data_IF_707186960651
#
_entry.id   IF_707186960651
#
_cell.length_a   1.000
_cell.length_b   1.000
_cell.length_c   1.000
_cell.angle_alpha   90.00
_cell.angle_beta   90.00
_cell.angle_gamma   90.00
#
_symmetry.space_group_name_H-M   'P 1'
#
loop_
_entity.id
_entity.type
_entity.pdbx_description
1 polymer ?
#
# COMPACT_ATOMS: atom_id res chain seq x y z
N UNK A 1 -2.27 -1.52 -10.72
CA UNK A 1 -1.34 -0.89 -10.08
C UNK A 1 -1.85 0.53 -9.94
N UNK A 2 -1.31 1.09 -8.75
CA UNK A 2 -2.13 2.66 -8.58
C UNK A 2 -1.02 3.39 -8.52
N UNK A 3 -0.24 4.20 -9.07
CA UNK A 3 0.61 5.30 -8.96
C UNK A 3 0.15 6.43 -8.62
N UNK A 4 0.72 7.18 -7.55
CA UNK A 4 0.96 8.58 -7.35
C UNK A 4 2.45 9.48 -6.86
N UNK A 5 2.40 10.50 -7.21
CA UNK A 5 3.51 10.90 -6.30
C UNK A 5 4.69 11.15 -7.80
N UNK A 6 5.48 11.87 -7.20
CA UNK A 6 7.34 11.77 -8.03
C UNK A 6 8.13 12.23 -6.97
N UNK A 7 9.27 11.79 -6.99
CA UNK A 7 10.43 12.12 -5.99
C UNK A 7 10.52 11.84 -4.41
N UNK A 8 9.59 10.99 -4.31
CA UNK A 8 9.22 10.64 -2.65
C UNK A 8 10.28 10.42 -1.65
N UNK A 9 11.58 10.16 -2.28
CA UNK A 9 12.94 10.16 -2.10
C UNK A 9 13.71 11.60 -1.55
N UNK A 10 12.73 12.40 -1.13
CA UNK A 10 13.57 13.51 -0.58
C UNK A 10 13.45 13.58 0.94
N UNK A 11 13.80 12.97 1.43
CA UNK A 11 14.14 13.21 3.03
C UNK A 11 12.91 13.84 3.96
N UNK A 12 11.70 13.84 3.61
CA UNK A 12 10.40 14.54 4.13
C UNK A 12 8.98 13.88 4.43
N UNK A 13 8.64 13.50 5.35
CA UNK A 13 7.23 12.83 5.49
C UNK A 13 6.19 12.97 4.95
N UNK A 14 5.90 11.89 4.22
CA UNK A 14 4.62 11.81 3.16
C UNK A 14 3.76 11.55 4.04
N UNK A 15 2.44 11.24 3.66
CA UNK A 15 1.08 10.93 4.11
C UNK A 15 0.42 10.15 3.31
N UNK A 16 0.63 8.18 3.50
CA UNK A 16 -0.12 7.86 2.37
C UNK A 16 -1.62 7.19 3.37
N UNK A 17 -2.62 7.30 2.42
CA UNK A 17 -3.82 6.73 2.66
C UNK A 17 -4.54 5.60 1.47
N UNK A 18 -4.48 4.54 1.96
CA UNK A 18 -4.91 3.36 1.42
C UNK A 18 -6.65 3.27 1.59
N UNK A 19 -7.43 3.33 0.76
CA UNK A 19 -9.15 2.77 1.10
C UNK A 19 -9.33 1.75 0.20
N UNK A 20 -9.79 0.58 0.80
CA UNK A 20 -10.00 -0.62 -0.13
C UNK A 20 -11.57 -1.09 0.24
N UNK A 21 -12.67 -0.50 -0.46
CA UNK A 21 -14.35 -0.98 -0.27
C UNK A 21 -14.53 -1.91 -1.45
N UNK A 22 -15.05 -3.09 -1.04
CA UNK A 22 -15.73 -3.99 -2.17
C UNK A 22 -14.90 -4.28 -3.16
N UNK A 23 -15.02 -3.76 -4.25
CA UNK A 23 -14.05 -3.37 -5.81
C UNK A 23 -13.65 -2.27 -6.49
N UNK A 24 -13.29 -1.29 -5.17
CA UNK A 24 -12.53 0.11 -5.11
C UNK A 24 -11.43 0.16 -4.46
N UNK A 25 -10.36 0.06 -4.57
CA UNK A 25 -9.20 0.55 -3.82
C UNK A 25 -8.74 2.10 -4.72
N UNK A 26 -8.43 3.38 -3.65
CA UNK A 26 -8.24 4.41 -3.28
C UNK A 26 -7.33 4.57 -2.64
N UNK A 27 -6.01 5.23 -3.32
CA UNK A 27 -4.86 5.75 -2.64
C UNK A 27 -4.74 7.27 -2.61
N UNK A 28 -3.98 7.75 -1.84
CA UNK A 28 -3.71 9.19 -2.01
C UNK A 28 -2.66 9.56 -0.79
N UNK A 29 -1.95 10.53 -1.76
CA UNK A 29 -0.42 10.78 -0.93
C UNK A 29 -0.59 12.31 -0.50
N UNK A 30 -0.24 12.64 0.46
CA UNK A 30 0.06 14.10 1.25
C UNK A 30 -2.19 15.08 1.02
N UNK A 31 -2.52 14.11 1.06
CA UNK A 31 -4.57 14.73 0.78
C UNK A 31 -4.62 14.52 -0.99
N UNK A 32 -3.85 14.32 -1.56
CA UNK A 32 -3.91 14.34 -2.99
C UNK A 32 -4.21 13.06 -3.71
N UNK A 33 -5.35 12.75 -3.91
CA UNK A 33 -6.21 11.26 -4.39
C UNK A 33 -5.29 11.08 -5.76
N UNK A 34 -4.60 9.78 -5.77
CA UNK A 34 -4.22 9.24 -7.21
C UNK A 34 -6.13 8.98 -8.16
N UNK A 35 -5.15 8.99 -8.78
CA UNK A 35 -7.03 8.60 -10.07
C UNK A 35 -7.29 7.02 -9.93
N UNK A 36 -8.25 6.66 -9.42
CA UNK A 36 -8.58 5.45 -9.20
C UNK A 36 -8.13 4.26 -10.32
N UNK A 37 -7.26 3.57 -10.30
CA UNK A 37 -7.34 2.44 -11.31
C UNK A 37 -8.39 1.72 -11.90
N UNK A 38 -9.16 1.97 -12.57
CA UNK A 38 -10.50 1.31 -13.28
C UNK A 38 -10.21 0.16 -14.08
N UNK A 39 -9.89 -0.72 -12.49
CA UNK A 39 -10.31 -2.00 -13.00
C UNK A 39 -12.00 -2.53 -13.07
N UNK A 40 -12.13 -2.86 -14.36
CA UNK A 40 -13.47 -3.46 -14.57
C UNK A 40 -13.87 -4.55 -13.84
N UNK A 41 -12.68 -5.62 -13.80
CA UNK A 41 -12.61 -6.58 -12.87
C UNK A 41 -13.65 -6.20 -11.54
N UNK A 42 -14.53 -7.31 -11.18
CA UNK A 42 -15.48 -7.60 -10.28
C UNK A 42 -15.02 -8.29 -9.17
N UNK A 43 -13.70 -8.10 -8.57
CA UNK A 43 -13.17 -8.21 -7.85
C UNK A 43 -13.21 -7.89 -6.54
N UNK A 44 -13.84 -9.03 -5.41
CA UNK A 44 -13.96 -8.51 -3.99
C UNK A 44 -12.86 -8.54 -3.36
N UNK A 45 -12.43 -7.21 -2.31
CA UNK A 45 -11.18 -7.21 -1.96
C UNK A 45 -11.26 -7.27 -1.17
N UNK A 46 -10.89 -8.03 0.20
CA UNK A 46 -10.68 -8.56 1.47
C UNK A 46 -8.89 -8.06 2.00
N UNK A 47 -9.21 -7.37 2.51
CA UNK A 47 -7.70 -7.31 3.56
C UNK A 47 -7.42 -8.21 3.94
N UNK A 48 -6.54 -9.49 4.30
CA UNK A 48 -6.81 -10.60 5.06
C UNK A 48 -6.36 -9.90 6.77
N UNK A 49 -5.70 -11.38 7.26
CA UNK A 49 -5.32 -11.09 8.95
C UNK A 49 -4.12 -10.67 9.71
N UNK A 50 -2.96 -10.62 8.37
CA UNK A 50 -2.01 -9.83 8.53
C UNK A 50 -1.24 -8.94 7.80
N UNK A 51 -0.95 -7.74 8.13
CA UNK A 51 -0.64 -6.69 7.62
C UNK A 51 1.10 -6.48 7.88
N UNK A 52 1.82 -6.31 6.80
CA UNK A 52 3.12 -6.51 7.03
C UNK A 52 3.75 -5.36 6.26
N UNK A 53 4.77 -4.12 7.29
CA UNK A 53 4.93 -2.86 6.81
C UNK A 53 6.51 -3.14 6.82
N UNK A 54 7.18 -2.20 5.91
CA UNK A 54 8.47 -2.06 5.53
C UNK A 54 9.41 -3.40 4.81
N UNK A 55 9.05 -4.44 4.48
CA UNK A 55 9.08 -5.93 4.57
C UNK A 55 8.48 -7.02 4.56
N UNK A 56 8.97 -8.31 4.02
CA UNK A 56 8.18 -9.47 3.99
C UNK A 56 8.41 -10.60 5.22
N UNK A 57 8.11 -11.09 5.82
CA UNK A 57 8.52 -12.21 6.95
C UNK A 57 9.69 -13.30 6.00
N UNK A 58 10.34 -14.04 6.54
CA UNK A 58 11.83 -14.35 5.92
C UNK A 58 10.97 -16.30 5.53
N UNK A 59 9.93 -16.64 5.94
CA UNK A 59 9.17 -17.95 5.95
C UNK A 59 8.11 -17.94 5.43
N UNK A 60 7.43 -17.03 4.41
CA UNK A 60 6.47 -17.25 3.71
C UNK A 60 6.24 -17.96 2.17
N UNK A 61 6.27 -19.07 2.17
CA UNK A 61 6.50 -19.59 1.13
C UNK A 61 5.29 -19.76 0.03
N UNK A 62 4.38 -19.01 0.32
CA UNK A 62 3.70 -18.51 0.18
C UNK A 62 4.05 -17.35 -1.41
N UNK A 63 4.50 -17.41 -2.59
CA UNK A 63 3.98 -16.54 -3.65
C UNK A 63 3.82 -14.92 -2.95
N UNK A 64 3.09 -14.52 -2.22
CA UNK A 64 2.07 -13.21 -1.96
C UNK A 64 3.20 -12.40 -1.29
N UNK A 65 4.24 -12.23 -1.02
CA UNK A 65 5.45 -11.04 -1.08
C UNK A 65 5.91 -11.38 -2.45
N UNK A 66 5.84 -10.66 -2.83
CA UNK A 66 6.70 -10.13 -4.51
C UNK A 66 7.57 -8.87 -4.73
N UNK A 67 7.81 -8.62 -3.50
CA UNK A 67 8.45 -7.30 -3.44
C UNK A 67 10.09 -7.39 -3.11
N UNK A 68 10.13 -6.87 -4.33
CA UNK A 68 12.01 -7.53 -4.64
C UNK A 68 13.36 -6.99 -3.27
N UNK A 69 12.22 -6.11 -2.94
CA UNK A 69 12.83 -4.82 -1.77
C UNK A 69 12.68 -6.10 -0.51
N UNK A 70 14.04 -6.69 0.23
CA UNK A 70 13.82 -7.21 1.26
C UNK A 70 13.44 -6.46 2.59
N UNK A 71 13.43 -4.97 2.58
CA UNK A 71 13.57 -4.23 3.57
C UNK A 71 13.12 -2.69 3.48
N UNK A 72 12.29 -1.74 3.70
CA UNK A 72 11.99 -0.61 3.74
C UNK A 72 13.01 0.23 4.50
N UNK A 73 13.87 1.15 3.33
CA UNK A 73 15.15 2.22 4.14
C UNK A 73 14.64 3.47 4.37
N UNK A 74 14.04 3.62 5.32
CA UNK A 74 13.23 5.03 6.13
C UNK A 74 12.85 4.36 7.25
N UNK A 75 11.90 5.36 7.45
CA UNK A 75 11.43 5.77 8.54
C UNK A 75 9.89 6.02 8.66
N UNK A 76 9.01 5.14 9.08
CA UNK A 76 7.41 5.07 9.03
C UNK A 76 6.77 5.19 10.97
N UNK A 77 5.75 6.08 10.59
CA UNK A 77 4.95 6.24 11.76
C UNK A 77 3.89 6.85 11.62
N UNK A 78 3.03 6.07 12.96
CA UNK A 78 1.13 6.87 12.77
C UNK A 78 0.60 5.98 11.93
N UNK A 79 0.76 4.90 12.08
CA UNK A 79 0.25 3.75 11.48
C UNK A 79 -1.24 2.71 11.97
N UNK A 80 -1.94 3.24 11.20
CA UNK A 80 -3.41 3.19 11.33
C UNK A 80 -4.23 2.01 10.56
N UNK A 81 -4.86 1.30 10.91
CA UNK A 81 -5.84 0.53 10.11
C UNK A 81 -7.09 0.51 10.53
N UNK A 82 -7.81 0.68 10.19
CA UNK A 82 -9.81 0.64 10.05
C UNK A 82 -9.92 -0.62 9.81
N UNK A 83 -11.04 -0.73 10.43
CA UNK A 83 -11.90 -1.76 10.12
C UNK A 83 -13.02 -2.13 9.37
#
# INVERSE_FOLDING_TARGET
EILTGSNLNDGLWHSVSINARRDRITLSLDNDAASPAQDTTRVQIYSGNSYYFGGCPDNLTDSQCLNPIKAFQGCMRLIFIDN
#
